data_IF_340396060081
#
_entry.id   IF_340396060081
#
_cell.length_a   1.000
_cell.length_b   1.000
_cell.length_c   1.000
_cell.angle_alpha   90.00
_cell.angle_beta   90.00
_cell.angle_gamma   90.00
#
_symmetry.space_group_name_H-M   'P 1'
#
loop_
_entity.id
_entity.type
_entity.pdbx_description
1 polymer ?
#
# COMPACT_ATOMS: atom_id res chain seq x y z
N UNK A 1 40.50 -23.22 35.00
CA UNK A 1 39.50 -22.07 34.97
C UNK A 1 39.43 -21.09 34.06
N UNK A 2 40.43 -19.84 34.06
CA UNK A 2 40.08 -18.90 33.70
C UNK A 2 39.99 -19.55 31.79
N UNK A 3 41.27 -20.28 31.75
CA UNK A 3 41.65 -20.62 29.99
C UNK A 3 40.14 -21.33 29.61
N UNK A 4 39.70 -21.70 30.52
CA UNK A 4 38.41 -22.87 30.17
C UNK A 4 37.42 -22.13 29.83
N UNK A 5 36.85 -20.85 30.38
CA UNK A 5 35.77 -19.55 30.47
C UNK A 5 36.53 -18.84 29.04
N UNK A 6 37.63 -18.77 28.86
CA UNK A 6 38.01 -17.38 27.77
C UNK A 6 37.51 -18.58 26.47
N UNK A 7 38.07 -19.74 26.72
CA UNK A 7 37.54 -20.42 25.25
C UNK A 7 36.23 -20.76 24.80
N UNK A 8 35.28 -20.89 26.19
CA UNK A 8 33.39 -21.13 25.98
C UNK A 8 33.71 -19.40 25.43
N UNK A 9 33.67 -18.59 26.30
CA UNK A 9 33.72 -17.34 25.48
C UNK A 9 33.96 -17.24 24.21
N UNK A 10 34.87 -17.45 23.85
CA UNK A 10 35.19 -17.38 22.30
C UNK A 10 34.57 -17.70 21.15
N UNK A 11 34.36 -19.39 21.73
CA UNK A 11 33.30 -19.90 20.72
C UNK A 11 31.72 -19.17 21.14
N UNK A 12 31.50 -19.49 22.09
CA UNK A 12 29.84 -18.45 21.91
C UNK A 12 29.91 -17.09 21.00
N UNK A 13 31.42 -16.60 20.84
CA UNK A 13 30.78 -15.52 20.03
C UNK A 13 31.48 -15.49 18.39
N UNK A 14 31.74 -16.94 18.03
CA UNK A 14 31.89 -17.39 16.50
C UNK A 14 30.50 -18.13 16.30
N UNK A 15 29.61 -18.65 17.11
CA UNK A 15 28.31 -18.94 16.62
C UNK A 15 27.36 -17.68 16.46
N UNK A 16 27.37 -16.56 16.65
CA UNK A 16 26.51 -15.35 16.88
C UNK A 16 26.76 -14.70 15.19
N UNK A 17 25.86 -14.86 14.87
CA UNK A 17 25.79 -13.77 13.32
C UNK A 17 26.34 -14.98 12.03
N UNK A 18 25.42 -15.51 11.92
CA UNK A 18 25.09 -16.00 10.57
C UNK A 18 23.97 -16.01 9.92
N UNK A 19 23.42 -15.03 9.39
CA UNK A 19 22.50 -14.48 8.70
C UNK A 19 22.17 -15.43 7.63
N UNK A 20 21.74 -16.54 8.02
CA UNK A 20 21.17 -17.83 7.15
C UNK A 20 20.02 -17.12 6.36
N UNK A 21 19.29 -16.37 5.72
CA UNK A 21 18.42 -16.46 4.78
C UNK A 21 18.78 -16.70 3.83
N UNK A 22 17.60 -17.96 2.97
CA UNK A 22 17.90 -18.33 2.37
C UNK A 22 17.51 -17.09 0.89
N UNK A 23 18.18 -16.75 0.65
CA UNK A 23 18.57 -15.80 -1.14
C UNK A 23 16.66 -15.92 -1.29
N UNK A 24 15.88 -14.69 -1.76
CA UNK A 24 14.97 -14.72 -2.38
C UNK A 24 15.29 -15.31 -3.73
N UNK A 25 14.88 -16.17 -5.07
CA UNK A 25 15.25 -16.18 -5.77
C UNK A 25 13.56 -16.14 -6.97
N UNK A 26 13.27 -14.88 -6.77
CA UNK A 26 12.73 -14.82 -8.53
C UNK A 26 12.67 -15.13 -9.34
N UNK A 27 11.17 -16.03 -9.78
CA UNK A 27 11.43 -16.97 -11.11
C UNK A 27 11.48 -15.41 -12.14
N UNK A 28 11.85 -15.64 -13.37
CA UNK A 28 11.62 -14.83 -14.72
C UNK A 28 10.44 -14.22 -14.78
N UNK A 29 9.50 -14.71 -14.43
CA UNK A 29 8.63 -13.85 -14.68
C UNK A 29 8.12 -13.18 -13.19
N UNK A 30 8.90 -13.09 -12.41
CA UNK A 30 8.34 -12.17 -11.15
C UNK A 30 9.71 -10.66 -11.48
N UNK A 31 10.92 -11.44 -11.92
CA UNK A 31 11.49 -9.95 -12.31
C UNK A 31 11.40 -9.08 -13.73
N UNK A 32 10.56 -9.72 -14.60
CA UNK A 32 10.06 -9.59 -15.75
C UNK A 32 8.44 -8.35 -15.05
N UNK A 33 7.89 -8.70 -14.13
CA UNK A 33 7.03 -7.90 -13.95
C UNK A 33 7.73 -6.52 -12.73
N UNK A 34 8.76 -6.83 -11.84
CA UNK A 34 9.42 -5.52 -11.47
C UNK A 34 10.25 -4.89 -12.19
N UNK A 35 9.92 -5.20 -13.56
CA UNK A 35 11.01 -4.30 -14.65
C UNK A 35 9.22 -3.43 -15.03
N UNK A 36 8.66 -4.03 -15.14
CA UNK A 36 7.39 -3.10 -15.56
C UNK A 36 7.17 -2.19 -14.35
N UNK A 37 6.86 -2.68 -13.31
CA UNK A 37 6.77 -1.88 -12.02
C UNK A 37 8.01 -0.77 -11.54
N UNK A 38 9.22 -1.29 -12.54
CA UNK A 38 10.23 0.04 -12.25
C UNK A 38 9.53 1.32 -13.30
N UNK A 39 8.79 0.80 -14.54
CA UNK A 39 8.27 1.86 -15.34
C UNK A 39 7.47 2.80 -15.33
N UNK A 40 6.74 2.46 -14.05
CA UNK A 40 5.65 3.19 -12.90
C UNK A 40 5.96 3.83 -12.14
N UNK A 41 5.34 5.38 -12.10
CA UNK A 41 5.41 6.13 -11.49
C UNK A 41 4.46 7.15 -10.87
N UNK A 42 3.71 5.65 -10.02
CA UNK A 42 2.66 6.56 -10.15
C UNK A 42 2.42 5.97 -8.13
N UNK A 43 1.81 6.40 -7.10
CA UNK A 43 1.29 6.07 -6.03
C UNK A 43 0.03 6.17 -5.56
N UNK A 44 -0.33 5.08 -4.61
CA UNK A 44 -1.57 4.89 -4.41
C UNK A 44 -1.78 4.88 -2.50
N UNK A 45 -2.61 5.77 -2.30
CA UNK A 45 -2.72 5.14 -0.13
C UNK A 45 -4.45 4.81 -0.06
N UNK A 46 -3.97 3.61 0.76
CA UNK A 46 -5.72 3.29 0.93
C UNK A 46 -5.52 3.59 2.31
N UNK A 47 -6.61 4.45 2.88
CA UNK A 47 -6.83 4.73 4.28
C UNK A 47 -8.31 4.06 4.99
N UNK A 48 -8.03 3.58 6.01
CA UNK A 48 -9.38 2.82 6.84
C UNK A 48 -8.50 2.81 7.97
N UNK A 49 -9.69 1.82 9.55
CA UNK A 49 -8.91 2.37 10.74
C UNK A 49 -8.78 1.29 11.26
N UNK A 50 -8.99 0.29 10.58
CA UNK A 50 -7.94 -1.18 11.80
C UNK A 50 -7.43 -2.06 10.72
N UNK A 51 -6.75 -3.19 11.04
CA UNK A 51 -6.68 -4.25 10.24
C UNK A 51 -6.98 -5.23 10.07
N UNK A 52 -7.68 -5.08 8.55
CA UNK A 52 -8.67 -5.86 8.08
C UNK A 52 -9.81 -5.35 7.26
N UNK A 53 -10.15 -4.21 7.74
CA UNK A 53 -10.94 -3.05 6.77
C UNK A 53 -10.54 -3.04 5.22
N UNK A 54 -9.28 -3.42 5.34
CA UNK A 54 -8.88 -2.82 3.55
C UNK A 54 -9.21 -3.19 2.58
N UNK A 55 -9.88 -2.90 1.85
CA UNK A 55 -10.11 -3.53 0.55
C UNK A 55 -8.87 -4.15 -0.21
N UNK A 56 -8.43 -5.93 0.44
CA UNK A 56 -7.18 -6.77 -0.75
C UNK A 56 -7.18 -6.61 -2.15
N UNK A 57 -8.48 -6.93 -2.34
CA UNK A 57 -8.09 -6.62 -4.08
C UNK A 57 -8.10 -5.65 -4.76
N UNK A 58 -8.67 -4.48 -4.36
CA UNK A 58 -7.46 -2.81 -4.73
C UNK A 58 -6.54 -2.90 -4.42
N UNK A 59 -6.05 -3.06 -3.28
CA UNK A 59 -4.65 -3.43 -3.19
C UNK A 59 -3.72 -4.26 -4.05
N UNK A 60 -4.19 -5.10 -4.13
CA UNK A 60 -3.46 -6.45 -5.02
C UNK A 60 -3.80 -5.63 -6.37
N UNK A 61 -4.73 -5.27 -7.11
CA UNK A 61 -5.01 -4.45 -8.19
C UNK A 61 -3.93 -3.58 -8.48
N UNK A 62 -4.02 -2.61 -7.86
CA UNK A 62 -2.88 -1.51 -7.70
C UNK A 62 -1.81 -1.84 -7.69
N UNK A 63 -1.45 -2.77 -7.11
CA UNK A 63 0.20 -3.12 -6.80
C UNK A 63 0.76 -4.08 -8.25
N UNK A 64 -0.65 -5.10 -8.59
CA UNK A 64 0.09 -6.32 -9.45
C UNK A 64 -0.42 -5.67 -11.14
N UNK A 65 -1.73 -5.03 -11.22
CA UNK A 65 -1.98 -5.05 -12.74
C UNK A 65 -1.85 -3.56 -12.72
N UNK A 66 -1.94 -2.24 -12.35
CA UNK A 66 -1.62 -1.26 -12.60
C UNK A 66 -0.18 -1.21 -12.36
N UNK A 67 1.02 -1.52 -11.28
CA UNK A 67 2.20 -1.29 -10.96
C UNK A 67 2.59 -0.23 -9.55
N UNK A 68 1.47 0.43 -9.95
CA UNK A 68 1.56 1.52 -8.58
C UNK A 68 2.06 0.73 -7.64
N UNK A 69 2.79 1.99 -6.38
CA UNK A 69 3.24 1.81 -5.61
C UNK A 69 2.16 1.68 -4.80
N UNK A 70 1.81 1.24 -3.79
CA UNK A 70 0.36 0.98 -2.83
C UNK A 70 0.90 0.73 -1.79
N UNK A 71 0.53 1.50 -0.82
CA UNK A 71 0.16 1.72 0.60
C UNK A 71 -0.96 1.37 1.52
N UNK A 72 -1.15 0.75 2.19
CA UNK A 72 -2.45 1.02 3.32
C UNK A 72 -1.58 1.54 4.96
N UNK A 73 -2.68 2.61 5.21
CA UNK A 73 -2.41 3.11 6.22
C UNK A 73 -3.72 3.15 6.95
N UNK A 74 -3.14 2.08 8.34
CA UNK A 74 -4.33 1.61 9.14
C UNK A 74 -4.36 2.73 10.16
N UNK A 75 -5.61 3.71 10.36
CA UNK A 75 -5.40 3.81 11.54
C UNK A 75 -4.99 3.52 13.24
N UNK A 76 -5.13 2.66 13.09
CA UNK A 76 -5.01 1.89 14.73
C UNK A 76 -4.49 0.28 14.48
N UNK A 77 -3.89 -0.39 15.44
CA UNK A 77 -3.07 -1.42 15.47
C UNK A 77 -4.24 -2.46 15.51
N UNK A 78 -5.63 -2.48 15.82
CA UNK A 78 -6.68 -3.21 15.76
C UNK A 78 -6.41 -3.99 17.07
N UNK A 79 -6.03 -3.77 17.98
CA UNK A 79 -5.72 -3.59 19.52
C UNK A 79 -6.97 -3.94 20.45
N UNK A 80 -8.07 -3.30 20.43
CA UNK A 80 -9.45 -3.30 20.83
C UNK A 80 -10.08 -4.45 20.60
N UNK A 81 -9.69 -5.30 19.06
CA UNK A 81 -10.44 -6.32 18.67
C UNK A 81 -10.93 -7.42 19.20
N UNK A 82 -11.39 -8.38 18.28
CA UNK A 82 -11.43 -10.06 19.37
C UNK A 82 -10.00 -11.11 18.92
N UNK A 83 -9.97 -11.89 19.25
CA UNK A 83 -8.86 -13.01 18.75
C UNK A 83 -9.02 -14.13 19.01
N UNK A 84 -9.36 -14.71 17.48
CA UNK A 84 -9.67 -16.07 17.45
C UNK A 84 -9.00 -17.39 17.44
N UNK A 85 -7.79 -16.51 17.37
CA UNK A 85 -6.38 -17.81 17.49
C UNK A 85 -6.02 -17.68 18.55
N UNK A 86 -6.47 -17.23 19.65
CA UNK A 86 -5.47 -17.05 20.97
C UNK A 86 -5.80 -16.39 22.19
N UNK A 87 -5.34 -15.97 23.07
CA UNK A 87 -5.96 -15.03 24.95
C UNK A 87 -5.23 -14.01 24.58
N UNK A 88 -4.18 -13.65 23.36
CA UNK A 88 -3.84 -12.01 23.30
C UNK A 88 -4.94 -10.74 23.45
N UNK A 89 -4.87 -10.05 23.98
CA UNK A 89 -5.86 -8.91 23.77
C UNK A 89 -4.54 -7.67 23.66
N UNK A 90 -5.39 -6.66 23.67
CA UNK A 90 -4.79 -5.19 23.62
C UNK A 90 -3.36 -5.17 22.77
N UNK A 91 -2.61 -4.72 23.74
CA UNK A 91 -1.33 -4.17 22.89
C UNK A 91 -0.69 -5.69 22.22
N UNK A 92 -0.86 -6.99 23.20
CA UNK A 92 -0.27 -8.15 22.87
C UNK A 92 -1.37 -8.68 21.23
N UNK A 93 -2.42 -8.29 21.30
CA UNK A 93 -3.31 -8.57 19.80
C UNK A 93 -2.72 -7.39 18.51
N UNK A 94 -2.62 -6.61 18.94
CA UNK A 94 -1.95 -5.31 18.53
C UNK A 94 -0.45 -5.87 17.86
N UNK A 95 0.27 -6.55 18.88
CA UNK A 95 1.52 -7.05 17.62
C UNK A 95 1.15 -8.50 16.66
N UNK A 96 0.21 -8.89 17.12
CA UNK A 96 -0.45 -10.03 16.16
C UNK A 96 -0.77 -9.46 14.89
N UNK A 97 -1.51 -8.07 15.24
CA UNK A 97 -2.41 -8.09 13.83
C UNK A 97 -1.48 -7.20 12.74
N UNK A 98 -0.29 -6.80 13.52
CA UNK A 98 1.07 -5.88 12.65
C UNK A 98 1.43 -6.70 12.06
N UNK A 99 1.73 -8.49 12.08
CA UNK A 99 2.38 -9.44 11.62
C UNK A 99 1.61 -9.85 10.47
N UNK A 100 -0.39 -10.29 10.76
CA UNK A 100 -0.96 -10.17 10.07
C UNK A 100 -1.33 -9.72 8.52
N UNK A 101 -0.97 -7.63 9.15
CA UNK A 101 -1.15 -6.94 8.03
C UNK A 101 0.77 -6.96 6.81
N UNK A 102 1.19 -7.38 7.54
CA UNK A 102 3.04 -7.49 6.93
C UNK A 102 2.69 -8.73 6.59
N UNK A 103 2.46 -9.76 6.69
CA UNK A 103 2.15 -11.21 6.12
C UNK A 103 1.09 -10.85 4.32
N UNK A 104 0.23 -9.90 5.06
CA UNK A 104 -1.15 -9.98 3.69
C UNK A 104 -0.51 -8.55 2.61
N UNK A 105 0.57 -7.72 3.00
CA UNK A 105 0.94 -6.63 2.12
C UNK A 105 2.06 -7.68 1.51
N UNK A 106 3.00 -8.60 2.33
CA UNK A 106 3.83 -9.57 0.85
C UNK A 106 3.34 -9.91 0.07
N UNK A 107 2.16 -10.49 0.08
CA UNK A 107 1.09 -11.37 -0.53
C UNK A 107 0.60 -10.30 -1.85
N UNK A 108 -0.04 -9.42 -1.29
CA UNK A 108 -0.76 -8.76 -2.45
C UNK A 108 0.05 -7.30 -2.65
N UNK A 109 1.13 -7.44 -2.48
CA UNK A 109 2.75 -6.15 -2.62
C UNK A 109 2.40 -4.92 -2.58
N UNK A 110 1.42 -4.73 -1.38
CA UNK A 110 1.41 -3.59 -0.63
C UNK A 110 2.41 -2.88 0.16
N UNK A 111 2.50 -1.74 0.86
CA UNK A 111 3.45 -1.33 2.11
C UNK A 111 2.20 -0.97 2.96
N UNK A 112 2.50 -1.28 4.24
CA UNK A 112 2.21 -1.18 5.43
C UNK A 112 2.39 0.33 6.54
N UNK A 113 1.22 1.62 6.56
CA UNK A 113 1.73 2.18 7.66
C UNK A 113 0.84 2.29 8.89
N UNK A 114 1.08 2.65 9.85
CA UNK A 114 0.24 2.76 11.35
C UNK A 114 0.24 4.04 11.67
N UNK A 115 -0.72 4.80 12.39
CA UNK A 115 -0.60 5.61 13.18
C UNK A 115 -0.63 5.73 14.91
N UNK A 116 0.07 6.78 15.65
CA UNK A 116 0.13 6.56 16.88
C UNK A 116 -1.03 5.44 17.60
N UNK A 117 -2.35 5.63 17.15
CA UNK A 117 -3.84 5.56 17.14
C UNK A 117 -4.03 4.67 18.25
N UNK A 118 -4.90 4.75 19.42
CA UNK A 118 -4.96 3.20 20.08
C UNK A 118 -6.80 2.84 19.81
N UNK A 119 -6.64 1.48 19.48
CA UNK A 119 -8.05 0.67 19.34
C UNK A 119 -8.50 0.83 20.59
N UNK A 120 -9.42 1.32 21.05
CA UNK A 120 -9.49 1.48 22.77
C UNK A 120 -11.36 0.31 22.31
N UNK A 121 -11.94 -0.36 21.34
CA UNK A 121 -12.87 -0.85 20.83
C UNK A 121 -13.71 -0.47 20.57
N UNK A 122 -15.00 -0.93 20.46
CA UNK A 122 -16.48 0.19 19.88
C UNK A 122 -16.47 1.64 20.41
N UNK A 123 -16.69 2.33 19.12
CA UNK A 123 -17.32 3.47 19.33
C UNK A 123 -18.32 3.87 18.31
N UNK A 124 -19.11 4.53 18.53
CA UNK A 124 -20.20 4.54 17.77
C UNK A 124 -20.37 6.16 17.01
N UNK A 125 -19.81 6.96 17.44
CA UNK A 125 -19.58 7.99 17.04
C UNK A 125 -18.01 8.48 16.84
N UNK A 126 -17.71 9.48 15.56
CA UNK A 126 -16.48 9.89 15.64
C UNK A 126 -16.04 11.01 16.67
N UNK A 127 -17.07 11.97 17.31
CA UNK A 127 -16.81 12.62 18.21
C UNK A 127 -16.06 11.99 19.40
N UNK A 128 -16.55 11.10 20.10
CA UNK A 128 -16.21 10.31 20.77
C UNK A 128 -14.78 9.79 20.45
N UNK A 129 -14.37 9.10 19.33
CA UNK A 129 -13.30 7.89 18.80
C UNK A 129 -12.23 9.76 19.16
N UNK A 130 -12.02 10.68 17.99
CA UNK A 130 -11.49 11.74 17.95
C UNK A 130 -11.13 12.47 19.13
N UNK A 131 -11.88 12.84 19.93
CA UNK A 131 -11.82 12.84 21.52
C UNK A 131 -10.62 11.99 22.34
N UNK A 132 -10.89 10.90 22.01
CA UNK A 132 -9.82 10.18 22.89
C UNK A 132 -8.60 9.74 21.87
N UNK A 133 -8.67 9.90 20.80
CA UNK A 133 -7.51 9.85 19.95
C UNK A 133 -6.47 11.15 20.07
N UNK A 134 -7.29 12.17 20.60
CA UNK A 134 -6.43 13.10 19.91
C UNK A 134 -6.18 13.75 18.79
N UNK A 135 -7.78 14.13 17.97
CA UNK A 135 -7.69 14.49 16.62
C UNK A 135 -6.84 15.15 15.82
N UNK A 136 -5.72 16.36 16.63
CA UNK A 136 -4.46 17.22 15.96
C UNK A 136 -3.39 16.35 16.15
N UNK A 137 -2.85 15.04 16.92
CA UNK A 137 -2.15 13.90 17.20
C UNK A 137 -2.29 13.32 15.66
N UNK A 138 -3.41 12.44 15.77
CA UNK A 138 -3.63 11.84 14.38
C UNK A 138 -3.56 12.23 13.41
N UNK A 139 -3.93 13.36 13.10
CA UNK A 139 -4.45 14.04 11.92
C UNK A 139 -2.77 14.61 11.38
N UNK A 140 -2.25 14.84 12.45
CA UNK A 140 -0.18 14.95 12.68
C UNK A 140 0.17 13.96 11.89
N UNK A 141 0.06 12.32 11.88
CA UNK A 141 0.65 11.30 11.93
C UNK A 141 0.03 11.02 10.38
N UNK A 142 -1.44 11.18 9.72
CA UNK A 142 -2.22 11.44 8.82
C UNK A 142 -1.04 12.04 7.84
N UNK A 143 -1.02 13.15 7.87
CA UNK A 143 -0.74 14.10 7.24
C UNK A 143 0.74 13.96 7.20
N UNK A 144 1.72 13.03 8.05
CA UNK A 144 3.05 12.56 7.68
C UNK A 144 3.33 11.53 6.89
N UNK A 145 2.39 10.68 7.22
CA UNK A 145 2.49 10.06 6.11
C UNK A 145 1.91 9.76 5.12
N UNK A 146 1.27 10.84 4.88
CA UNK A 146 0.94 11.10 2.69
C UNK A 146 2.42 12.43 2.87
N UNK A 147 3.08 13.18 3.16
CA UNK A 147 4.13 13.63 2.66
C UNK A 147 5.12 13.20 2.82
N UNK A 148 5.27 11.73 3.69
CA UNK A 148 6.18 10.79 3.61
C UNK A 148 6.55 9.75 1.89
N UNK A 149 4.86 9.40 2.04
CA UNK A 149 4.69 8.66 1.32
C UNK A 149 4.92 9.38 -0.39
N UNK A 150 3.79 10.15 -0.36
CA UNK A 150 3.83 11.35 -1.63
C UNK A 150 3.02 10.59 -2.68
N UNK A 151 1.46 10.05 -2.35
CA UNK A 151 0.60 9.80 -3.05
C UNK A 151 -0.08 9.98 -3.59
N UNK A 152 -0.57 10.28 -5.12
CA UNK A 152 -1.05 10.73 -6.50
C UNK A 152 -2.61 10.76 -5.96
N UNK A 153 -2.81 9.59 -5.46
CA UNK A 153 -4.32 9.20 -4.97
C UNK A 153 -4.91 8.28 -3.68
N UNK A 154 -5.50 9.36 -3.11
CA UNK A 154 -5.89 9.15 -1.91
C UNK A 154 -7.36 7.81 -1.86
N UNK A 155 -7.43 6.72 -1.45
CA UNK A 155 -8.60 6.14 -0.88
C UNK A 155 -8.87 5.87 0.19
N UNK A 156 -10.47 6.20 0.81
CA UNK A 156 -10.96 6.01 2.15
C UNK A 156 -11.59 4.30 1.86
N UNK A 157 -11.53 3.62 2.60
CA UNK A 157 -12.34 2.44 2.63
C UNK A 157 -13.90 2.89 3.30
N UNK A 158 -13.98 3.92 3.83
CA UNK A 158 -15.34 4.27 4.60
C UNK A 158 -15.34 5.98 4.40
N UNK A 159 -17.11 5.75 4.51
CA UNK A 159 -17.93 7.58 4.12
C UNK A 159 -17.23 8.54 5.17
N UNK A 160 -17.00 9.47 5.49
CA UNK A 160 -17.21 10.21 6.33
C UNK A 160 -18.10 11.31 6.43
N UNK A 161 -19.68 10.98 5.73
CA UNK A 161 -20.76 11.54 5.74
C UNK A 161 -21.63 10.74 6.28
N UNK A 162 -21.33 9.48 6.96
CA UNK A 162 -22.26 8.99 7.41
C UNK A 162 -21.71 8.47 9.13
N UNK A 163 -21.53 9.48 10.03
CA UNK A 163 -21.20 9.22 11.32
C UNK A 163 -22.58 8.60 11.83
N UNK A 164 -22.08 7.59 12.65
CA UNK A 164 -23.09 6.66 13.91
C UNK A 164 -23.59 5.53 13.23
N UNK A 165 -23.64 5.28 11.52
CA UNK A 165 -23.96 4.49 10.67
C UNK A 165 -23.02 2.97 11.27
N UNK A 166 -21.99 3.54 11.05
CA UNK A 166 -20.83 2.05 11.57
C UNK A 166 -19.93 2.46 12.69
N UNK A 167 -19.09 1.50 13.05
CA UNK A 167 -18.22 2.46 13.96
C UNK A 167 -17.38 3.67 13.81
N UNK A 168 -17.52 4.23 15.22
CA UNK A 168 -17.03 6.08 15.37
C UNK A 168 -15.51 5.86 14.64
N UNK A 169 -14.82 4.86 14.62
CA UNK A 169 -13.00 5.04 13.99
C UNK A 169 -13.41 4.91 12.44
N UNK A 170 -14.21 4.29 12.17
CA UNK A 170 -14.43 3.96 10.35
C UNK A 170 -14.66 5.43 9.85
N UNK A 171 -15.41 6.11 10.64
CA UNK A 171 -15.76 7.35 10.13
C UNK A 171 -14.97 8.62 10.08
N UNK A 172 -14.15 8.12 11.59
CA UNK A 172 -13.43 8.86 12.10
C UNK A 172 -11.97 8.82 11.00
N UNK A 173 -11.51 7.84 10.58
CA UNK A 173 -10.35 7.44 9.34
C UNK A 173 -10.24 8.35 8.60
N UNK A 174 -12.27 8.58 7.84
CA UNK A 174 -12.45 9.01 6.45
C UNK A 174 -12.41 10.35 6.46
N UNK A 175 -12.67 11.00 7.94
CA UNK A 175 -12.91 12.48 7.97
C UNK A 175 -11.55 13.08 8.28
N UNK A 176 -10.45 12.13 9.52
CA UNK A 176 -8.80 12.59 9.04
C UNK A 176 -8.04 12.27 7.79
N UNK A 177 -8.78 11.80 6.79
CA UNK A 177 -8.03 11.65 5.79
C UNK A 177 -8.79 12.56 4.43
N UNK A 178 -9.95 12.92 4.94
CA UNK A 178 -10.41 14.44 4.00
C UNK A 178 -9.39 15.75 4.27
N UNK A 179 -9.34 16.12 5.42
CA UNK A 179 -8.50 17.04 6.64
C UNK A 179 -7.22 16.99 5.48
N UNK A 180 -6.29 15.74 6.22
CA UNK A 180 -5.28 15.68 5.71
C UNK A 180 -4.81 15.85 4.01
N UNK A 181 -5.72 15.54 3.07
CA UNK A 181 -5.56 16.03 1.84
C UNK A 181 -5.22 17.35 1.77
N UNK A 182 -5.70 18.16 2.31
CA UNK A 182 -5.49 20.04 2.16
C UNK A 182 -4.26 20.12 2.99
N UNK A 183 -4.53 19.61 4.47
CA UNK A 183 -3.13 19.97 4.99
C UNK A 183 -1.52 19.66 4.33
N UNK A 184 -2.02 18.27 3.73
CA UNK A 184 -0.60 17.06 2.97
C UNK A 184 0.45 18.74 1.97
N UNK A 185 -0.61 19.96 1.47
CA UNK A 185 0.51 20.82 0.67
C UNK A 185 0.36 22.40 1.69
N UNK A 186 -0.33 22.15 2.68
CA UNK A 186 -0.23 23.21 3.55
C UNK A 186 1.42 23.78 4.76
N UNK A 187 1.95 25.03 3.68
CA UNK A 187 3.26 25.13 4.27
C UNK A 187 3.16 25.65 5.57
N UNK A 188 2.32 25.77 6.09
CA UNK A 188 2.09 26.30 7.46
C UNK A 188 1.96 25.41 8.54
N UNK A 189 0.95 24.23 7.90
CA UNK A 189 1.08 22.95 8.78
C UNK A 189 2.08 22.44 9.13
N UNK A 190 3.20 21.91 10.21
CA UNK A 190 3.73 20.81 10.72
C UNK A 190 3.96 20.00 11.22
N UNK A 191 4.11 18.85 10.68
CA UNK A 191 4.51 17.24 10.82
C UNK A 191 5.81 16.97 11.90
N UNK A 192 5.92 16.25 12.26
CA UNK A 192 6.87 15.60 13.04
C UNK A 192 7.83 15.17 12.37
N UNK A 193 8.01 14.67 10.91
CA UNK A 193 9.03 14.62 10.20
C UNK A 193 9.85 15.42 10.26
N UNK A 194 11.35 15.03 10.05
CA UNK A 194 12.58 15.82 10.00
C UNK A 194 12.39 16.78 8.55
N UNK A 195 11.94 15.87 7.26
CA UNK A 195 12.32 16.33 6.18
C UNK A 195 10.79 16.45 5.75
N UNK A 196 9.83 17.72 6.05
CA UNK A 196 8.44 17.49 6.15
C UNK A 196 8.59 18.72 4.83
N UNK A 197 8.68 17.82 3.52
CA UNK A 197 8.21 18.59 2.22
C UNK A 197 6.81 18.05 2.00
N UNK A 198 6.17 19.49 1.47
CA UNK A 198 4.68 19.08 1.27
C UNK A 198 4.70 18.55 0.21
N UNK A 199 3.16 17.93 0.34
CA UNK A 199 3.04 17.51 -1.03
C UNK A 199 1.39 16.90 -1.27
N UNK A 200 0.57 17.60 -2.42
CA UNK A 200 -0.65 17.53 -2.84
C UNK A 200 -0.79 15.95 -3.76
N UNK A 201 -1.69 15.37 -2.80
CA UNK A 201 -2.22 14.63 -3.87
C UNK A 201 -3.36 14.67 -4.59
N UNK A 202 -3.44 14.56 -6.23
CA UNK A 202 -3.96 14.96 -7.30
C UNK A 202 -5.90 14.61 -6.95
N UNK A 203 -6.35 13.39 -6.33
CA UNK A 203 -7.42 13.11 -5.92
C UNK A 203 -7.77 12.53 -5.32
N UNK A 204 -8.56 12.23 -3.90
CA UNK A 204 -9.07 11.36 -2.90
C UNK A 204 -10.68 10.66 -3.42
N UNK A 205 -10.85 9.15 -3.10
CA UNK A 205 -11.63 8.13 -3.28
C UNK A 205 -12.34 8.04 -1.94
N UNK A 206 -13.48 7.70 -2.22
CA UNK A 206 -14.19 6.39 -0.96
C UNK A 206 -14.41 5.24 -2.44
N UNK A 207 -13.89 4.24 -1.43
CA UNK A 207 -14.53 2.95 -2.12
C UNK A 207 -15.52 2.43 -1.11
N UNK A 208 -16.85 2.32 -2.43
CA UNK A 208 -18.02 1.46 -2.31
C UNK A 208 -18.46 0.75 -2.63
N UNK A 209 -19.18 -0.04 -2.47
CA UNK A 209 -19.46 -1.41 -2.40
C UNK A 209 -21.40 -1.51 -2.63
N UNK A 210 -22.01 -2.75 -3.12
CA UNK A 210 -23.41 -2.95 -2.99
C UNK A 210 -23.34 -2.56 -1.34
N UNK A 211 -22.38 -3.26 -0.34
CA UNK A 211 -23.08 -3.40 1.01
C UNK A 211 -23.58 -1.92 1.72
N UNK A 212 -22.98 -0.85 1.06
CA UNK A 212 -22.80 0.64 1.32
C UNK A 212 -24.54 0.92 0.94
N UNK A 213 -25.38 0.34 -0.46
CA UNK A 213 -26.60 0.54 -0.62
C UNK A 213 -26.95 -0.63 -0.17
N UNK A 214 -27.13 -1.34 1.01
CA UNK A 214 -27.58 -2.22 1.40
C UNK A 214 -28.02 -3.43 0.64
N UNK A 215 -27.75 -3.68 -0.60
CA UNK A 215 -28.19 -4.56 -1.59
C UNK A 215 -27.75 -3.89 -3.19
N UNK A 216 -27.64 -5.47 -3.90
CA UNK A 216 -26.89 -5.12 -4.79
C UNK A 216 -28.03 -4.19 -6.23
N UNK A 217 -29.37 -4.53 -5.98
CA UNK A 217 -30.64 -4.24 -6.88
C UNK A 217 -29.80 -2.16 -6.50
N UNK A 218 -30.13 -1.67 -5.16
CA UNK A 218 -30.12 -0.55 -5.03
C UNK A 218 -28.58 -0.08 -5.25
N UNK A 219 -27.28 -0.91 -5.44
CA UNK A 219 -26.05 -0.13 -6.12
C UNK A 219 -26.16 0.02 -7.47
N UNK A 220 -27.04 -1.07 -7.84
CA UNK A 220 -27.28 -0.69 -9.36
C UNK A 220 -28.17 0.39 -10.02
N UNK A 221 -28.93 0.60 -8.94
CA UNK A 221 -29.91 1.92 -9.38
C UNK A 221 -28.64 3.43 -8.87
N UNK A 222 -28.18 3.27 -8.43
CA UNK A 222 -27.36 4.16 -7.35
C UNK A 222 -27.01 5.25 -8.64
N UNK A 223 -26.83 6.42 -8.43
CA UNK A 223 -26.31 7.20 -9.52
C UNK A 223 -24.45 7.07 -9.40
N UNK A 224 -23.95 6.56 -10.66
CA UNK A 224 -22.39 6.26 -11.20
C UNK A 224 -21.71 7.62 -11.72
N UNK A 225 -22.67 8.70 -11.92
CA UNK A 225 -22.06 9.84 -12.41
C UNK A 225 -20.19 10.15 -11.74
N UNK A 226 -20.64 10.48 -10.65
CA UNK A 226 -19.37 10.62 -9.82
C UNK A 226 -18.48 9.41 -9.57
N UNK A 227 -18.61 8.23 -9.91
CA UNK A 227 -17.81 7.12 -9.57
C UNK A 227 -17.36 6.67 -11.13
N UNK A 228 -16.21 6.30 -10.59
CA UNK A 228 -15.40 4.96 -11.35
C UNK A 228 -15.46 3.50 -11.29
N UNK A 229 -15.55 2.81 -12.31
CA UNK A 229 -15.63 1.51 -11.82
C UNK A 229 -14.35 0.78 -12.92
N UNK A 230 -13.96 -0.11 -11.57
CA UNK A 230 -12.44 -0.79 -12.03
C UNK A 230 -13.04 -2.28 -12.22
N UNK A 231 -12.98 -3.25 -13.67
CA UNK A 231 -12.53 -4.33 -13.89
C UNK A 231 -11.42 -4.96 -13.15
N UNK A 232 -11.11 -5.29 -11.90
CA UNK A 232 -9.95 -5.97 -10.93
C UNK A 232 -10.21 -7.35 -10.96
N UNK A 233 -10.76 -8.23 -11.80
CA UNK A 233 -11.01 -9.47 -11.85
C UNK A 233 -9.46 -9.81 -12.49
N UNK A 234 -8.51 -9.20 -13.14
CA UNK A 234 -7.70 -9.89 -13.82
C UNK A 234 -7.09 -11.00 -13.51
N UNK A 235 -6.51 -12.01 -14.46
CA UNK A 235 -5.64 -13.35 -14.47
C UNK A 235 -4.14 -12.69 -14.50
N UNK A 236 -3.30 -12.83 -13.63
CA UNK A 236 -1.49 -12.44 -14.08
C UNK A 236 -1.14 -14.08 -14.92
N UNK A 237 -1.17 -14.05 -16.39
CA UNK A 237 -0.30 -15.41 -16.94
C UNK A 237 0.89 -15.60 -16.23
N UNK A 238 1.74 -14.26 -15.75
CA UNK A 238 3.11 -14.56 -15.38
C UNK A 238 2.86 -15.16 -13.95
N UNK A 239 1.84 -14.93 -13.12
CA UNK A 239 2.05 -15.65 -12.09
C UNK A 239 0.92 -16.79 -11.81
N UNK A 240 0.39 -17.14 -13.01
CA UNK A 240 -0.48 -17.99 -12.83
C UNK A 240 -1.61 -17.64 -11.79
N UNK A 241 -2.27 -16.37 -11.37
CA UNK A 241 -3.19 -16.27 -10.17
C UNK A 241 -3.88 -15.45 -10.80
N UNK A 242 -5.03 -15.13 -10.38
CA UNK A 242 -5.77 -13.87 -10.66
C UNK A 242 -6.14 -13.09 -9.57
N UNK A 243 -6.18 -11.74 -9.50
CA UNK A 243 -6.48 -10.65 -8.83
C UNK A 243 -7.31 -11.40 -7.07
N UNK A 244 -8.11 -11.68 -7.63
CA UNK A 244 -8.94 -12.81 -6.54
C UNK A 244 -8.41 -13.35 -5.83
N UNK A 245 -7.68 -14.56 -6.34
CA UNK A 245 -7.26 -15.37 -5.64
C UNK A 245 -5.63 -15.00 -4.59
N UNK A 246 -5.01 -13.70 -5.70
CA UNK A 246 -4.28 -13.30 -4.08
C UNK A 246 -4.80 -12.79 -3.33
N UNK A 247 -5.51 -11.93 -3.36
CA UNK A 247 -6.22 -11.13 -2.42
C UNK A 247 -6.87 -11.96 -1.03
N UNK A 248 -7.65 -12.82 -1.93
CA UNK A 248 -7.96 -14.15 -0.81
C UNK A 248 -6.65 -15.05 0.01
N UNK A 249 -5.67 -14.80 -0.55
CA UNK A 249 -4.54 -15.01 0.44
C UNK A 249 -3.99 -14.52 1.22
N UNK A 250 -3.85 -13.07 0.73
CA UNK A 250 -3.43 -11.50 1.63
C UNK A 250 -4.93 -11.76 2.64
N UNK A 251 -5.95 -11.92 1.98
CA UNK A 251 -6.91 -11.64 2.99
C UNK A 251 -7.05 -12.43 4.53
N UNK A 252 -6.58 -14.24 3.76
CA UNK A 252 -6.45 -15.30 4.96
C UNK A 252 -4.99 -14.99 5.41
N UNK A 253 -4.60 -14.29 6.00
CA UNK A 253 -3.58 -13.56 6.96
C UNK A 253 -3.93 -12.99 8.04
N UNK A 254 -5.04 -12.57 8.25
CA UNK A 254 -6.08 -12.11 9.40
C UNK A 254 -6.76 -12.80 10.00
N UNK A 255 -5.28 -13.87 10.24
CA UNK A 255 -6.07 -15.32 11.18
C UNK A 255 -6.78 -15.16 12.38
N UNK A 256 -6.43 -13.88 13.10
CA UNK A 256 -7.09 -13.53 14.32
C UNK A 256 -8.37 -13.18 14.49
N UNK A 257 -8.85 -13.16 13.13
CA UNK A 257 -10.41 -12.01 12.28
C UNK A 257 -10.97 -13.48 11.81
N UNK A 258 -10.45 -14.47 11.96
CA UNK A 258 -11.06 -15.63 10.93
C UNK A 258 -12.03 -15.49 9.93
N UNK A 259 -10.34 -14.22 8.57
CA UNK A 259 -10.89 -13.76 7.48
C UNK A 259 -10.42 -14.77 6.22
N UNK A 260 -10.49 -16.27 7.11
CA UNK A 260 -9.82 -16.94 6.06
C UNK A 260 -10.92 -17.01 4.38
N UNK A 261 -10.24 -17.48 3.15
CA UNK A 261 -10.99 -17.01 2.08
C UNK A 261 -10.53 -17.80 0.63
N UNK A 262 -11.02 -18.61 0.04
CA UNK A 262 -10.32 -19.82 -1.13
C UNK A 262 -9.98 -19.20 -2.30
N UNK A 263 -10.14 -17.66 -2.15
CA UNK A 263 -9.90 -16.93 -4.10
C UNK A 263 -11.46 -17.43 -4.65
N UNK A 264 -11.17 -16.96 -6.01
CA UNK A 264 -11.90 -16.80 -7.15
C UNK A 264 -11.36 -16.55 -8.35
N UNK A 265 -12.25 -16.80 -9.70
CA UNK A 265 -11.82 -15.93 -10.97
C UNK A 265 -12.71 -16.13 -11.49
N UNK A 266 -12.98 -14.98 -12.44
CA UNK A 266 -13.37 -14.38 -13.16
C UNK A 266 -13.73 -12.63 -13.24
N UNK A 267 -14.88 -11.69 -13.71
CA UNK A 267 -15.03 -10.53 -13.30
C UNK A 267 -14.86 -10.29 -12.29
N UNK A 268 -14.60 -9.30 -11.71
CA UNK A 268 -15.17 -8.45 -11.00
C UNK A 268 -14.97 -7.03 -10.93
N UNK A 269 -15.96 -5.75 -10.43
CA UNK A 269 -16.17 -4.86 -10.27
C UNK A 269 -15.89 -4.35 -9.16
N UNK A 270 -14.93 -3.32 -9.13
CA UNK A 270 -14.91 -2.60 -7.78
C UNK A 270 -15.69 -0.78 -8.00
N UNK A 271 -15.80 -0.09 -7.01
CA UNK A 271 -16.42 1.35 -7.51
C UNK A 271 -15.62 2.04 -6.56
N UNK A 272 -14.94 3.23 -7.56
CA UNK A 272 -14.47 4.55 -6.51
C UNK A 272 -15.47 5.56 -7.09
N UNK A 273 -16.43 6.29 -5.58
CA UNK A 273 -16.42 7.89 -5.52
C UNK A 273 -15.78 8.37 -5.59
N UNK A 274 -15.93 9.62 -6.33
CA UNK A 274 -14.98 10.82 -6.05
C UNK A 274 -15.43 11.27 -5.33
N UNK A 275 -14.81 11.95 -3.72
CA UNK A 275 -14.50 13.03 -3.01
C UNK A 275 -14.25 14.24 -3.14
N UNK A 276 -12.76 14.60 -4.08
CA UNK A 276 -12.00 15.63 -3.85
C UNK A 276 -10.80 15.62 -4.75
N UNK A 277 -10.62 16.73 -4.98
CA UNK A 277 -9.20 17.42 -6.12
C UNK A 277 -9.62 17.33 -7.63
N UNK A 278 -9.15 16.89 -8.32
CA UNK A 278 -8.57 16.87 -9.58
C UNK A 278 -9.99 15.43 -10.30
N UNK A 279 -11.45 15.67 -10.62
CA UNK A 279 -11.66 14.94 -10.92
C UNK A 279 -11.60 13.81 -12.52
N UNK A 280 -11.26 12.68 -12.73
CA UNK A 280 -10.42 12.39 -14.00
C UNK A 280 -11.52 12.34 -14.96
N UNK A 281 -11.54 12.38 -16.42
CA UNK A 281 -12.00 12.93 -17.46
C UNK A 281 -12.55 11.85 -18.22
N UNK A 282 -11.32 10.66 -18.32
CA UNK A 282 -11.44 9.42 -18.75
C UNK A 282 -11.76 8.36 -18.05
N UNK A 283 -12.08 8.59 -16.80
CA UNK A 283 -12.59 7.71 -15.50
C UNK A 283 -11.44 6.56 -15.23
N UNK A 284 -10.06 7.10 -15.49
CA UNK A 284 -8.93 6.21 -15.16
C UNK A 284 -8.25 6.72 -13.57
N UNK A 285 -8.19 6.15 -12.77
CA UNK A 285 -7.39 6.28 -11.66
C UNK A 285 -6.32 7.64 -11.80
N UNK A 286 -5.99 6.87 -12.66
CA UNK A 286 -4.66 8.01 -12.69
C UNK A 286 -4.51 8.88 -14.38
N UNK A 287 -5.86 9.84 -14.61
CA UNK A 287 -5.82 10.20 -15.72
C UNK A 287 -5.44 11.88 -15.17
N UNK A 288 -4.50 12.33 -16.17
CA UNK A 288 -3.79 13.53 -16.18
C UNK A 288 -2.99 13.27 -15.12
N UNK A 289 -2.32 12.49 -14.69
CA UNK A 289 -1.08 11.80 -13.79
C UNK A 289 -0.34 11.34 -14.80
N UNK A 290 1.05 12.22 -14.81
CA UNK A 290 2.46 11.56 -15.29
C UNK A 290 3.24 10.50 -14.59
N UNK A 291 2.42 9.00 -15.17
CA UNK A 291 2.89 7.75 -14.01
C UNK A 291 3.98 7.33 -15.10
N UNK A 292 4.80 8.31 -16.37
CA UNK A 292 5.60 7.41 -16.84
C UNK A 292 7.26 8.04 -16.43
N UNK A 293 8.07 7.74 -16.82
CA UNK A 293 9.39 8.45 -16.32
C UNK A 293 9.83 10.18 -16.94
N UNK A 294 8.73 9.96 -18.12
CA UNK A 294 8.73 11.59 -18.44
C UNK A 294 8.28 12.71 -16.90
N UNK A 295 7.97 12.23 -15.84
CA UNK A 295 7.46 12.70 -14.85
C UNK A 295 8.46 13.68 -14.27
N UNK A 296 9.62 12.92 -14.07
CA UNK A 296 10.74 13.25 -13.34
C UNK A 296 12.21 14.25 -14.37
N UNK A 297 12.42 15.41 -14.14
CA UNK A 297 13.50 15.70 -15.25
C UNK A 297 14.60 14.66 -15.58
N UNK A 298 15.60 14.26 -16.70
CA UNK A 298 15.94 13.33 -16.76
C UNK A 298 15.44 12.05 -17.20
N UNK A 299 14.32 11.82 -16.91
CA UNK A 299 13.73 10.44 -16.68
C UNK A 299 13.23 10.01 -18.16
N UNK A 300 13.16 10.94 -19.21
CA UNK A 300 13.20 9.98 -20.31
C UNK A 300 13.64 9.38 -20.92
N UNK A 301 15.19 9.80 -20.66
CA UNK A 301 15.86 8.29 -21.43
C UNK A 301 16.05 7.18 -20.71
N UNK A 302 15.66 7.33 -19.20
CA UNK A 302 15.52 5.95 -18.53
C UNK A 302 14.39 5.36 -19.24
N UNK A 303 13.03 6.19 -19.23
CA UNK A 303 11.98 5.07 -19.46
C UNK A 303 11.93 4.61 -21.28
N UNK A 304 12.83 5.11 -22.01
CA UNK A 304 12.94 4.28 -23.28
C UNK A 304 14.16 3.11 -23.20
N UNK A 305 15.12 3.29 -22.36
CA UNK A 305 15.89 2.14 -22.05
C UNK A 305 15.07 1.11 -21.21
N UNK A 306 14.30 1.19 -20.32
CA UNK A 306 13.34 0.20 -19.55
C UNK A 306 12.60 -0.21 -20.21
N UNK A 307 11.58 0.72 -21.42
CA UNK A 307 10.84 -0.06 -22.06
C UNK A 307 11.37 -0.86 -23.24
N UNK A 308 11.96 -0.91 -23.73
CA UNK A 308 13.00 -1.60 -24.40
C UNK A 308 13.40 -2.87 -23.98
N UNK A 309 13.64 -2.72 -22.67
CA UNK A 309 14.35 -3.42 -21.59
C UNK A 309 13.04 -4.66 -21.42
N UNK A 310 11.76 -3.89 -21.17
CA UNK A 310 10.93 -4.92 -21.20
C UNK A 310 10.24 -5.73 -22.45
N UNK A 311 10.36 -4.86 -23.43
CA UNK A 311 10.07 -5.35 -25.06
C UNK A 311 10.96 -6.42 -25.09
N UNK A 312 12.20 -6.59 -25.07
CA UNK A 312 13.23 -7.43 -25.49
C UNK A 312 13.00 -8.54 -24.42
N UNK A 313 12.71 -8.84 -23.42
CA UNK A 313 13.04 -9.27 -22.02
C UNK A 313 12.86 -11.20 -22.27
N UNK A 314 14.25 -11.96 -22.28
CA UNK A 314 13.88 -13.45 -22.67
C UNK A 314 13.62 -13.83 -21.21
N UNK A 315 12.29 -14.45 -21.08
CA UNK A 315 11.94 -14.97 -20.29
C UNK A 315 13.27 -16.82 -20.08
N UNK A 316 13.82 -16.97 -21.12
CA UNK A 316 14.64 -18.29 -20.72
C UNK A 316 15.97 -17.84 -20.26
N UNK A 317 16.61 -16.59 -20.28
CA UNK A 317 17.63 -15.87 -20.63
C UNK A 317 17.62 -14.46 -19.47
N UNK A 318 17.09 -14.23 -18.14
CA UNK A 318 17.02 -13.28 -17.70
C UNK A 318 17.76 -11.87 -18.34
N UNK A 319 19.11 -12.81 -17.61
CA UNK A 319 20.68 -12.23 -17.42
C UNK A 319 21.00 -11.00 -18.64
N UNK A 320 20.34 -11.05 -20.28
CA UNK A 320 20.34 -10.99 -21.15
C UNK A 320 19.63 -9.39 -20.74
N UNK A 321 18.83 -8.97 -19.86
CA UNK A 321 18.60 -7.65 -19.16
C UNK A 321 19.15 -6.45 -18.88
N UNK A 322 20.43 -7.33 -17.86
CA UNK A 322 21.23 -6.81 -16.93
C UNK A 322 22.16 -5.43 -17.40
N UNK A 323 22.47 -5.28 -18.91
CA UNK A 323 23.74 -4.41 -19.72
C UNK A 323 22.47 -3.03 -19.30
N UNK A 324 21.36 -3.11 -19.79
CA UNK A 324 20.01 -1.96 -19.84
C UNK A 324 19.93 -1.54 -18.33
N UNK A 325 19.82 -2.82 -17.64
CA UNK A 325 19.54 -1.87 -16.12
C UNK A 325 20.35 -1.50 -15.69
N UNK A 326 21.56 -1.73 -15.63
CA UNK A 326 23.08 -0.95 -15.33
C UNK A 326 22.92 0.44 -15.24
N UNK A 327 22.95 0.19 -16.99
CA UNK A 327 22.44 2.08 -17.80
C UNK A 327 21.86 2.84 -17.05
N UNK A 328 20.47 2.06 -16.89
CA UNK A 328 19.15 3.18 -16.64
C UNK A 328 19.36 3.20 -14.79
N UNK A 329 20.28 2.46 -14.21
CA UNK A 329 20.54 2.85 -12.95
C UNK A 329 21.76 4.25 -12.72
N UNK A 330 22.54 3.89 -13.36
CA UNK A 330 23.33 5.12 -13.54
C UNK A 330 22.71 6.48 -13.78
N UNK A 331 21.92 6.50 -14.86
CA UNK A 331 20.95 7.57 -14.84
C UNK A 331 19.99 8.04 -14.15
N UNK A 332 19.46 6.65 -13.22
CA UNK A 332 18.59 7.43 -11.71
C UNK A 332 19.55 7.79 -10.89
N UNK A 333 21.03 7.51 -10.91
CA UNK A 333 21.66 8.03 -9.77
C UNK A 333 22.01 9.65 -9.80
N UNK A 334 21.37 9.91 -11.58
CA UNK A 334 22.06 11.50 -11.55
C UNK A 334 20.46 11.85 -11.45
N UNK A 335 19.58 11.90 -11.54
CA UNK A 335 18.07 12.40 -10.97
C UNK A 335 18.31 13.33 -10.22
N UNK A 336 17.50 14.50 -10.27
CA UNK A 336 17.66 15.46 -9.39
C UNK A 336 16.27 15.50 -8.24
N UNK A 337 15.58 14.48 -8.81
CA UNK A 337 14.34 14.19 -8.02
C UNK A 337 14.58 13.28 -6.76
N UNK A 338 14.91 13.86 -5.49
CA UNK A 338 16.05 12.65 -4.31
C UNK A 338 14.52 11.66 -4.13
N UNK A 339 13.46 11.96 -4.57
CA UNK A 339 12.47 10.99 -4.18
C UNK A 339 12.49 9.53 -4.82
N UNK A 340 12.41 9.87 -6.28
CA UNK A 340 12.31 9.01 -7.17
C UNK A 340 13.32 8.82 -7.42
N UNK A 341 14.29 9.51 -7.15
CA UNK A 341 15.63 8.51 -7.34
C UNK A 341 16.06 7.73 -6.40
N UNK A 342 15.41 7.43 -5.00
CA UNK A 342 15.64 6.68 -3.68
C UNK A 342 14.77 5.89 -4.10
N UNK A 343 13.61 5.74 -4.29
CA UNK A 343 12.77 4.60 -4.68
C UNK A 343 13.09 4.02 -6.02
N UNK A 344 13.55 4.71 -7.01
CA UNK A 344 13.82 3.65 -8.43
C UNK A 344 15.60 3.19 -8.24
N UNK A 345 16.46 3.29 -7.44
CA UNK A 345 17.24 2.91 -7.40
C UNK A 345 17.78 1.83 -6.77
N UNK A 346 16.76 1.64 -5.09
CA UNK A 346 16.40 0.78 -4.33
C UNK A 346 15.51 -0.63 -5.74
N UNK A 347 14.69 -0.43 -5.96
CA UNK A 347 13.47 -0.80 -7.01
C UNK A 347 14.94 -1.91 -8.13
N UNK A 348 15.55 -0.84 -8.59
CA UNK A 348 16.68 -1.39 -9.73
C UNK A 348 17.35 -2.47 -9.57
N UNK A 349 18.46 -2.05 -7.91
CA UNK A 349 19.48 -2.91 -7.83
C UNK A 349 18.49 -4.11 -6.81
N UNK A 350 17.69 -4.37 -6.59
CA UNK A 350 16.61 -5.46 -6.55
C UNK A 350 16.63 -6.40 -7.65
N UNK A 351 16.10 -5.50 -8.55
CA UNK A 351 15.64 -6.51 -10.39
C UNK A 351 17.33 -6.91 -10.33
N UNK A 352 18.39 -6.08 -10.42
CA UNK A 352 19.52 -6.35 -10.82
C UNK A 352 20.35 -7.57 -10.13
N UNK A 353 19.95 -7.31 -8.65
CA UNK A 353 20.42 -8.88 -7.91
C UNK A 353 19.39 -9.98 -7.84
N UNK A 354 18.66 -10.26 -8.70
CA UNK A 354 17.69 -11.27 -8.83
C UNK A 354 18.58 -12.06 -9.75
#
# INVERSE_FOLDING_TARGET
MKKIISVLLLTIFCFTITFAQVPKKPTSGEIYQSIQKLNFLGTVLYIAAHPDDENTRLISYFANDVKARTAYLSITRGDGGQNLIGSELSELLGVIRTQELLAARSIDGGEQFFTRANDFGYSKHPDETLNMWNKEAILNDVVATIRKLKPDVIINRFNHRTPGTTHGHHTSSAMLSIEAFDLASDKTYKTHLQNDAVWQPKRLFFNTSWWFYGSEENCIKADKTNMLNLEIGTYYSVKGLSNGEIASLSRSRHQSQGFGSTGSRGTETEYLEFLKGEFPISKNVFDGINTTWNRVEGGKEIGEILQKTEADYNFKNPATSIPNLIEAYKLIQQLKDEHWKQLKSDEIKEIIAA
#
